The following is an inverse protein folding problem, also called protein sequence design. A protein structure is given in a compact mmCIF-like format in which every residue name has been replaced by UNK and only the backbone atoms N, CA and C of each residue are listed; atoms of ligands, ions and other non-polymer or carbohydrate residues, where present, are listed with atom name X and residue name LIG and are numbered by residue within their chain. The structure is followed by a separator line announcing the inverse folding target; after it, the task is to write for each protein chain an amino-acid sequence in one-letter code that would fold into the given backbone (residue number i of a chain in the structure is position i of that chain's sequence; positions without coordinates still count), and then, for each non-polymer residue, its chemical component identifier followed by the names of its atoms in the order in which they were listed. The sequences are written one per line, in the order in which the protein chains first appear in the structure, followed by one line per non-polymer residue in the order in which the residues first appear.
data_IF_502647052476
#
_entry.id   IF_502647052476
#
_cell.length_a   1.000
_cell.length_b   1.000
_cell.length_c   1.000
_cell.angle_alpha   90.00
_cell.angle_beta   90.00
_cell.angle_gamma   90.00
#
_symmetry.space_group_name_H-M   'P 1'
#
loop_
_entity.id
_entity.type
_entity.pdbx_description
1 polymer ?
#
# COMPACT_ATOMS: atom_id res chain seq x y z
N UNK A 1 -3.21 -19.63 -14.23
CA UNK A 1 -4.45 -19.67 -13.38
C UNK A 1 -5.59 -18.94 -14.45
N UNK A 2 -6.78 -19.76 -14.55
CA UNK A 2 -8.19 -18.73 -14.89
C UNK A 2 -8.96 -19.29 -13.88
N UNK A 3 -9.83 -18.92 -13.98
CA UNK A 3 -11.08 -18.45 -12.84
C UNK A 3 -12.55 -18.33 -13.60
N UNK A 4 -13.88 -19.50 -13.15
CA UNK A 4 -15.18 -19.38 -13.73
C UNK A 4 -15.89 -19.34 -12.88
N UNK A 5 -16.51 -17.72 -13.26
CA UNK A 5 -17.35 -17.72 -12.41
C UNK A 5 -18.80 -17.07 -13.20
N UNK A 6 -20.26 -18.02 -13.09
CA UNK A 6 -21.35 -17.73 -13.86
C UNK A 6 -21.35 -18.05 -15.07
N UNK A 7 -20.36 -19.36 -15.30
CA UNK A 7 -20.05 -19.56 -16.89
C UNK A 7 -19.06 -18.72 -17.63
N UNK A 8 -18.70 -17.23 -17.07
CA UNK A 8 -17.42 -16.91 -18.06
C UNK A 8 -16.13 -17.47 -17.00
N UNK A 9 -14.93 -17.14 -18.24
CA UNK A 9 -13.81 -17.24 -17.52
C UNK A 9 -12.76 -16.31 -17.53
N UNK A 10 -11.79 -16.39 -16.79
CA UNK A 10 -10.78 -14.71 -15.93
C UNK A 10 -9.79 -15.49 -16.25
N UNK A 11 -8.47 -15.09 -16.98
CA UNK A 11 -7.53 -15.44 -17.71
C UNK A 11 -6.65 -14.46 -16.73
N UNK A 12 -5.61 -15.17 -15.65
CA UNK A 12 -4.40 -14.80 -15.02
C UNK A 12 -2.91 -15.01 -15.55
N UNK A 13 -2.41 -13.81 -15.70
CA UNK A 13 -1.62 -13.65 -16.11
C UNK A 13 -0.27 -13.24 -15.49
N UNK A 14 0.47 -14.42 -15.97
CA UNK A 14 1.92 -14.10 -14.39
C UNK A 14 2.98 -12.89 -15.27
N UNK A 15 2.87 -11.91 -14.13
CA UNK A 15 4.29 -11.11 -13.93
C UNK A 15 5.03 -10.84 -13.11
N UNK A 16 6.57 -11.07 -13.53
CA UNK A 16 7.70 -11.23 -12.75
C UNK A 16 7.37 -9.61 -11.84
N UNK A 17 8.61 -9.97 -10.46
CA UNK A 17 9.19 -8.86 -9.92
C UNK A 17 10.39 -8.41 -10.65
N UNK A 18 11.01 -7.63 -10.69
CA UNK A 18 12.33 -7.42 -10.79
C UNK A 18 12.46 -6.37 -9.57
N UNK A 19 13.16 -6.52 -8.34
CA UNK A 19 13.79 -6.04 -7.43
C UNK A 19 14.86 -4.97 -7.56
N UNK A 20 14.84 -4.07 -7.29
CA UNK A 20 15.82 -2.51 -7.53
C UNK A 20 16.79 -2.20 -6.01
N UNK A 21 16.30 -2.44 -5.25
CA UNK A 21 16.60 -1.96 -3.59
C UNK A 21 15.53 -2.43 -2.61
N UNK A 22 16.47 -2.77 -1.60
CA UNK A 22 16.03 -3.07 -0.03
C UNK A 22 16.02 -2.25 0.70
N UNK A 23 15.15 -2.66 2.05
CA UNK A 23 15.94 -1.97 3.28
C UNK A 23 15.31 -0.51 3.48
N UNK A 24 14.72 -0.07 2.42
CA UNK A 24 14.47 1.26 2.58
C UNK A 24 13.84 1.57 3.70
N UNK A 25 13.93 2.87 4.58
CA UNK A 25 13.19 3.08 5.61
C UNK A 25 12.72 4.55 5.53
N UNK A 26 12.07 4.87 6.29
CA UNK A 26 11.47 6.32 6.29
C UNK A 26 10.86 6.95 5.29
N UNK A 27 10.69 6.63 4.43
CA UNK A 27 9.90 6.99 2.92
C UNK A 27 9.44 8.30 3.37
N UNK A 28 8.61 8.41 4.62
CA UNK A 28 7.71 9.64 5.30
C UNK A 28 8.38 10.85 5.12
N UNK A 29 9.99 10.92 5.87
CA UNK A 29 10.60 11.85 6.02
C UNK A 29 10.96 12.73 4.97
N UNK A 30 10.50 12.58 3.77
CA UNK A 30 10.63 13.02 2.48
C UNK A 30 9.17 13.99 1.87
N UNK A 31 8.39 13.80 2.42
CA UNK A 31 7.09 14.53 2.29
C UNK A 31 7.47 15.91 2.81
N UNK A 32 7.26 16.59 1.53
CA UNK A 32 7.42 18.16 1.56
C UNK A 32 6.58 19.25 1.03
N UNK A 33 5.46 18.61 0.40
CA UNK A 33 4.11 19.19 -0.01
C UNK A 33 3.21 19.89 0.68
N UNK A 34 2.66 19.45 1.91
CA UNK A 34 2.39 20.18 2.95
C UNK A 34 3.37 20.03 4.30
N UNK A 35 2.57 21.31 4.92
CA UNK A 35 3.02 21.31 6.01
C UNK A 35 2.65 20.90 7.54
N UNK A 36 2.44 20.53 8.69
CA UNK A 36 1.72 20.09 9.99
C UNK A 36 0.35 20.53 9.90
N UNK A 37 0.78 21.82 9.57
CA UNK A 37 -0.52 22.64 9.55
C UNK A 37 -1.51 22.50 8.33
N UNK A 38 -1.60 22.19 7.55
CA UNK A 38 -2.01 21.77 6.41
C UNK A 38 -2.54 20.79 6.75
N UNK A 39 -1.63 19.71 6.93
CA UNK A 39 -1.88 18.00 7.46
C UNK A 39 -3.48 18.28 8.05
N UNK A 40 -3.96 18.97 9.46
CA UNK A 40 -4.58 19.10 10.27
C UNK A 40 -5.95 19.78 9.88
N UNK A 41 -5.34 19.77 8.29
CA UNK A 41 -7.25 20.60 8.23
C UNK A 41 -7.97 19.61 7.51
N UNK A 42 -7.03 18.37 7.04
CA UNK A 42 -7.66 17.04 6.84
C UNK A 42 -8.81 16.53 7.56
N UNK A 43 -9.96 15.79 7.12
CA UNK A 43 -10.76 14.98 8.26
C UNK A 43 -10.07 13.93 9.03
N UNK A 44 -9.00 13.40 8.43
CA UNK A 44 -8.57 11.93 9.41
C UNK A 44 -7.40 12.28 10.21
N UNK A 45 -7.39 13.81 10.31
CA UNK A 45 -6.48 14.42 11.55
C UNK A 45 -7.10 14.93 12.41
N UNK A 46 -8.58 15.47 12.18
CA UNK A 46 -8.99 15.80 13.70
C UNK A 46 -8.97 15.79 14.51
N UNK A 47 -8.75 14.26 15.11
CA UNK A 47 -8.05 14.06 16.58
C UNK A 47 -6.93 14.80 17.03
N UNK A 48 -6.70 14.61 16.37
CA UNK A 48 -5.13 15.16 16.53
C UNK A 48 -5.06 16.75 17.19
N UNK A 49 -6.21 17.49 16.59
CA UNK A 49 -5.88 19.28 16.09
C UNK A 49 -5.22 20.05 17.62
N UNK A 50 -6.31 19.29 18.50
CA UNK A 50 -6.02 20.43 19.91
C UNK A 50 -4.57 20.01 20.45
N UNK A 51 -4.61 18.91 20.34
CA UNK A 51 -3.15 18.51 21.18
C UNK A 51 -1.62 18.81 20.32
N UNK A 52 -1.99 18.95 18.92
CA UNK A 52 -1.15 19.77 18.52
C UNK A 52 -0.39 21.03 18.55
N UNK A 53 -1.99 22.00 18.39
CA UNK A 53 -1.85 23.04 18.82
C UNK A 53 -0.93 23.48 19.97
N UNK A 54 -1.51 22.72 21.29
CA UNK A 54 -1.26 22.86 22.42
C UNK A 54 0.42 22.75 23.02
N UNK A 55 0.37 21.56 22.08
CA UNK A 55 1.87 20.51 23.00
C UNK A 55 3.06 20.62 21.54
N UNK A 56 2.68 20.98 20.55
CA UNK A 56 3.33 20.72 19.27
C UNK A 56 3.14 22.49 18.12
N UNK A 57 2.79 23.12 19.10
CA UNK A 57 3.34 24.61 18.17
C UNK A 57 4.02 24.58 17.56
N UNK A 58 5.63 24.80 18.02
CA UNK A 58 6.77 24.66 17.23
C UNK A 58 6.78 24.16 15.67
N UNK A 59 5.94 22.68 15.29
CA UNK A 59 6.38 22.53 14.24
C UNK A 59 4.98 22.52 13.42
N UNK A 60 4.31 23.50 13.48
CA UNK A 60 2.70 23.63 12.85
C UNK A 60 3.51 24.11 11.10
N UNK A 61 4.25 24.95 11.11
CA UNK A 61 4.91 25.25 9.97
C UNK A 61 5.97 24.58 9.29
N UNK A 62 6.27 23.64 10.04
CA UNK A 62 7.44 22.70 9.61
C UNK A 62 7.11 21.90 8.56
N UNK A 63 7.68 21.37 7.12
CA UNK A 63 7.28 20.44 6.28
C UNK A 63 7.10 18.82 7.11
N UNK A 64 6.09 18.26 6.76
CA UNK A 64 5.29 17.44 7.27
C UNK A 64 6.21 15.91 7.34
N UNK A 65 6.89 15.68 6.46
CA UNK A 65 8.10 14.77 6.69
C UNK A 65 9.06 14.67 7.59
N UNK A 66 10.01 16.13 7.35
CA UNK A 66 10.86 16.49 8.10
C UNK A 66 10.37 16.78 9.67
N UNK A 67 9.54 17.68 10.00
CA UNK A 67 8.82 17.81 11.14
C UNK A 67 8.65 16.14 11.71
N UNK A 68 7.92 15.09 11.35
CA UNK A 68 7.60 13.87 11.69
C UNK A 68 9.18 12.87 11.96
N UNK A 69 9.67 13.10 11.57
CA UNK A 69 11.20 12.43 11.72
C UNK A 69 12.16 13.21 12.74
N UNK A 70 12.25 14.56 13.02
CA UNK A 70 12.24 15.01 13.73
C UNK A 70 12.18 14.18 15.81
N UNK A 71 10.91 14.07 15.33
CA UNK A 71 9.75 13.84 16.07
C UNK A 71 10.26 12.37 16.41
N UNK A 72 10.49 11.58 15.61
CA UNK A 72 11.12 10.27 16.01
C UNK A 72 12.60 10.25 16.28
N UNK A 73 13.27 10.66 15.86
CA UNK A 73 14.92 10.85 16.40
C UNK A 73 15.26 11.40 17.46
N UNK A 74 13.62 12.32 18.31
CA UNK A 74 13.62 12.40 19.57
C UNK A 74 12.82 11.54 20.54
N UNK A 75 12.88 10.41 19.99
CA UNK A 75 12.08 9.28 20.26
C UNK A 75 10.84 9.66 20.79
N UNK A 76 10.21 10.70 20.66
CA UNK A 76 8.54 11.07 20.45
C UNK A 76 7.70 10.01 19.36
N UNK A 77 6.92 8.99 20.33
CA UNK A 77 6.34 8.30 19.45
C UNK A 77 5.12 9.01 18.58
N UNK A 78 4.10 9.65 19.15
CA UNK A 78 3.43 10.91 18.60
C UNK A 78 3.18 11.43 16.87
N UNK A 79 4.61 10.89 16.37
CA UNK A 79 4.36 10.91 15.18
C UNK A 79 3.95 10.26 14.45
N UNK A 80 3.78 8.67 14.90
CA UNK A 80 3.16 7.64 14.31
C UNK A 80 1.61 7.87 14.12
N UNK A 81 0.70 8.86 15.02
CA UNK A 81 -0.39 9.52 15.00
C UNK A 81 -0.78 9.84 13.64
N UNK A 82 0.43 10.22 12.70
CA UNK A 82 0.22 10.89 11.58
C UNK A 82 0.02 10.15 10.40
N UNK A 83 0.82 9.05 10.82
CA UNK A 83 1.23 8.04 9.92
C UNK A 83 -0.31 6.87 9.29
N UNK A 84 -0.28 5.96 8.74
CA UNK A 84 -0.96 5.20 8.80
C UNK A 84 0.04 4.14 9.35
N UNK A 85 -0.90 2.95 9.41
CA UNK A 85 -0.43 1.71 10.37
C UNK A 85 0.79 0.97 9.59
N UNK A 86 0.56 0.99 8.29
CA UNK A 86 2.19 0.49 6.76
C UNK A 86 2.78 1.90 6.89
N UNK A 87 3.01 2.79 7.38
CA UNK A 87 3.75 4.39 6.87
C UNK A 87 5.15 4.42 7.26
N UNK A 88 5.47 3.44 8.36
CA UNK A 88 7.27 3.68 8.80
C UNK A 88 7.31 1.75 9.33
N UNK A 89 7.21 1.26 7.85
CA UNK A 89 8.23 -0.41 7.95
C UNK A 89 8.98 -0.25 6.82
N UNK A 90 10.22 -1.39 7.09
CA UNK A 90 11.20 -1.38 5.60
C UNK A 90 10.02 -2.07 4.35
N UNK A 91 10.75 -1.21 3.33
CA UNK A 91 10.30 -1.37 2.10
C UNK A 91 11.28 -2.09 1.13
N UNK A 92 11.01 -2.19 0.00
CA UNK A 92 11.73 -2.42 -0.83
C UNK A 92 11.20 -1.56 -2.29
N UNK A 93 12.29 -1.69 -3.34
CA UNK A 93 11.82 -0.77 -4.66
C UNK A 93 11.50 -2.17 -5.34
N UNK A 94 10.73 -1.94 -6.44
CA UNK A 94 11.14 -2.91 -7.55
C UNK A 94 10.22 -2.64 -9.00
N UNK A 95 9.91 -3.28 -9.82
CA UNK A 95 9.53 -3.09 -11.25
C UNK A 95 9.06 -4.56 -11.80
N UNK A 96 7.90 -4.16 -12.45
CA UNK A 96 7.30 -5.53 -13.16
C UNK A 96 8.00 -5.70 -14.47
N UNK A 97 7.99 -6.60 -14.96
CA UNK A 97 8.41 -7.20 -16.38
C UNK A 97 7.47 -8.55 -16.72
N UNK A 98 7.21 -8.09 -17.85
CA UNK A 98 5.98 -9.67 -18.67
C UNK A 98 5.49 -8.84 -19.81
N UNK A 99 4.50 -9.23 -20.68
CA UNK A 99 3.64 -9.08 -21.66
C UNK A 99 2.96 -7.82 -21.32
N UNK A 100 4.05 -6.34 -21.91
CA UNK A 100 3.89 -4.91 -22.19
C UNK A 100 2.05 -4.78 -22.90
N UNK A 101 1.67 -5.59 -23.83
CA UNK A 101 -0.13 -5.57 -24.38
C UNK A 101 -0.96 -5.56 -23.23
N UNK A 102 -0.45 -6.72 -21.70
CA UNK A 102 -0.97 -6.99 -20.28
C UNK A 102 -0.79 -6.15 -19.80
N UNK A 103 0.22 -5.83 -19.35
CA UNK A 103 0.70 -4.55 -18.25
C UNK A 103 0.45 -2.78 -18.65
N UNK A 104 -0.16 -3.14 -19.89
CA UNK A 104 -0.76 -1.74 -20.24
C UNK A 104 -1.68 -1.46 -20.41
N UNK A 105 -3.19 -2.80 -19.58
CA UNK A 105 -4.26 -2.93 -19.39
C UNK A 105 -4.88 -2.57 -17.83
N UNK A 106 -6.16 -2.27 -17.23
CA UNK A 106 -6.88 -2.48 -16.22
C UNK A 106 -7.36 -3.81 -15.91
N UNK A 107 -7.98 -4.15 -14.57
CA UNK A 107 -8.18 -5.36 -14.23
C UNK A 107 -7.99 -5.98 -12.58
N UNK A 108 -8.28 -6.60 -12.88
CA UNK A 108 -8.08 -7.52 -11.52
C UNK A 108 -6.01 -8.54 -11.08
N UNK A 109 -5.97 -7.87 -10.14
CA UNK A 109 -4.17 -8.70 -9.82
C UNK A 109 -4.13 -9.20 -8.80
N UNK A 110 -3.21 -10.33 -8.52
CA UNK A 110 -3.08 -11.13 -7.23
C UNK A 110 -2.10 -10.84 -6.83
N UNK A 111 -1.16 -10.98 -5.61
CA UNK A 111 -0.01 -11.44 -5.53
C UNK A 111 0.06 -12.96 -4.88
N UNK A 112 0.75 -13.24 -5.57
CA UNK A 112 1.32 -15.03 -5.43
C UNK A 112 2.86 -15.07 -4.68
N UNK A 113 2.37 -16.32 -3.70
CA UNK A 113 3.81 -16.40 -2.59
C UNK A 113 3.71 -17.52 -2.21
N UNK A 114 5.28 -18.44 -3.11
CA UNK A 114 4.62 -20.19 -3.34
C UNK A 114 3.66 -20.44 -3.61
N UNK A 115 3.46 -20.08 -4.93
CA UNK A 115 1.87 -20.33 -5.55
C UNK A 115 0.72 -20.56 -4.94
N UNK A 116 0.43 -19.88 -3.66
CA UNK A 116 -0.98 -18.97 -2.70
C UNK A 116 -0.97 -17.74 -3.21
N UNK A 117 -2.40 -17.57 -3.81
CA UNK A 117 -2.81 -16.06 -3.28
C UNK A 117 -2.62 -15.17 -1.72
N UNK A 118 -2.12 -14.89 -1.93
CA UNK A 118 -1.69 -13.86 -0.52
C UNK A 118 -2.58 -12.37 -0.62
N UNK A 119 -2.71 -11.89 -1.81
CA UNK A 119 -3.58 -10.56 -2.13
C UNK A 119 -4.20 -10.92 -3.37
N UNK A 120 -5.47 -9.99 -2.98
CA UNK A 120 -6.35 -9.71 -4.58
C UNK A 120 -6.80 -7.97 -4.73
N UNK A 121 -6.44 -7.54 -5.80
CA UNK A 121 -6.63 -5.93 -6.05
C UNK A 121 -7.66 -5.48 -7.20
N UNK A 122 -7.95 -4.31 -7.20
CA UNK A 122 -8.23 -3.95 -8.47
C UNK A 122 -7.55 -2.63 -8.48
N UNK A 123 -6.99 -2.56 -10.34
CA UNK A 123 -6.35 -1.77 -10.72
C UNK A 123 -7.20 -1.20 -12.21
N UNK A 124 -7.45 -0.30 -11.84
CA UNK A 124 -8.67 1.12 -12.68
C UNK A 124 -7.74 1.85 -13.21
N UNK A 125 -6.61 1.70 -13.54
CA UNK A 125 -5.67 2.21 -14.67
C UNK A 125 -4.54 1.05 -15.11
N UNK A 126 -3.22 1.55 -15.78
CA UNK A 126 -2.35 0.46 -15.96
C UNK A 126 -2.03 -0.57 -15.13
N UNK A 127 -1.93 -1.33 -14.96
CA UNK A 127 -1.56 -2.22 -14.37
C UNK A 127 0.65 -2.16 -13.83
N UNK A 128 1.34 -1.33 -14.96
CA UNK A 128 2.55 -1.21 -15.19
C UNK A 128 2.52 -0.07 -14.06
N UNK A 129 1.52 0.81 -14.20
CA UNK A 129 1.74 2.34 -13.53
C UNK A 129 1.85 2.21 -12.05
N UNK A 130 0.69 0.69 -11.70
CA UNK A 130 0.12 0.56 -10.66
C UNK A 130 1.46 -0.08 -9.61
N UNK A 131 1.87 -1.08 -10.44
CA UNK A 131 3.17 -1.76 -9.70
C UNK A 131 4.68 -1.16 -9.68
N UNK A 132 4.60 -0.23 -11.22
CA UNK A 132 6.12 0.45 -10.87
C UNK A 132 6.00 2.19 -10.35
N UNK A 133 4.92 2.53 -9.92
CA UNK A 133 4.73 3.89 -9.29
C UNK A 133 4.46 4.29 -8.30
N UNK A 134 3.35 2.85 -7.46
CA UNK A 134 2.75 2.86 -6.35
C UNK A 134 2.99 1.87 -5.50
N UNK A 135 2.98 0.61 -5.96
CA UNK A 135 3.43 -0.30 -5.36
C UNK A 135 5.21 -0.44 -4.40
N UNK A 136 5.59 -0.76 -6.21
CA UNK A 136 7.08 -1.01 -6.21
C UNK A 136 7.77 0.46 -5.69
N UNK A 137 7.38 1.37 -5.75
CA UNK A 137 8.01 2.53 -5.27
C UNK A 137 7.30 3.40 -4.14
N UNK A 138 7.05 2.87 -2.96
CA UNK A 138 6.09 3.68 -1.87
C UNK A 138 6.51 5.37 -1.97
N UNK A 139 5.68 6.16 -2.28
CA UNK A 139 5.62 7.14 -2.09
C UNK A 139 5.94 7.98 -1.09
N UNK A 140 6.64 9.13 -0.15
CA UNK A 140 6.20 9.68 0.96
C UNK A 140 4.62 10.07 1.37
N UNK A 141 4.21 10.25 0.61
CA UNK A 141 2.38 10.68 0.15
C UNK A 141 1.89 9.44 1.22
N UNK A 142 2.38 8.47 0.66
CA UNK A 142 1.13 7.20 0.82
C UNK A 142 1.73 6.37 2.25
N UNK A 143 2.18 7.32 3.20
CA UNK A 143 2.85 6.90 4.28
C UNK A 143 1.86 7.59 5.61
N UNK A 144 1.31 8.32 5.23
CA UNK A 144 0.98 9.72 5.79
C UNK A 144 -0.85 8.71 6.01
N UNK A 145 -1.33 9.07 7.00
CA UNK A 145 -2.98 8.82 7.53
C UNK A 145 -4.18 8.92 6.48
N UNK A 146 -3.48 9.94 5.43
CA UNK A 146 -4.16 10.06 4.23
C UNK A 146 -4.10 10.18 3.31
N UNK A 147 -2.83 8.93 3.42
CA UNK A 147 -2.27 8.12 1.96
C UNK A 147 -2.96 7.36 1.66
N UNK A 148 -2.06 5.94 0.91
CA UNK A 148 -2.65 5.02 0.05
C UNK A 148 -1.88 3.85 1.23
N UNK A 149 -2.80 3.45 2.30
CA UNK A 149 -1.83 2.39 2.93
C UNK A 149 -1.78 1.13 2.64
N UNK A 150 -2.65 0.94 1.26
CA UNK A 150 -2.51 -0.22 0.18
C UNK A 150 -0.92 -0.43 -0.47
N UNK A 151 -0.68 0.63 -0.83
CA UNK A 151 0.60 0.97 -1.38
C UNK A 151 1.92 0.27 -0.19
N UNK A 152 1.75 1.22 1.03
CA UNK A 152 2.84 0.57 2.26
C UNK A 152 2.67 -1.15 2.43
N UNK A 153 1.46 -1.39 2.81
CA UNK A 153 0.99 -2.89 2.93
C UNK A 153 1.77 -3.88 2.01
N UNK A 154 1.35 -3.32 0.89
CA UNK A 154 1.37 -4.45 0.46
C UNK A 154 3.29 -5.00 -0.31
N UNK A 155 3.58 -3.48 -0.34
CA UNK A 155 5.48 -3.30 -0.39
C UNK A 155 5.97 -3.71 0.52
N UNK A 156 5.78 -3.18 2.05
CA UNK A 156 6.64 -3.81 2.91
C UNK A 156 6.25 -5.13 3.32
N UNK A 157 5.06 -6.29 2.86
CA UNK A 157 4.80 -7.60 2.79
C UNK A 157 5.74 -8.00 1.86
N UNK A 158 6.05 -7.44 0.55
CA UNK A 158 6.96 -7.93 -0.70
C UNK A 158 8.61 -7.75 -0.06
N UNK A 159 8.89 -6.82 0.64
CA UNK A 159 9.70 -6.64 1.32
C UNK A 159 10.27 -7.81 2.27
N UNK A 160 9.48 -7.70 3.31
CA UNK A 160 9.98 -8.79 4.28
C UNK A 160 9.93 -10.21 4.05
N UNK A 161 9.42 -11.03 2.36
CA UNK A 161 9.04 -12.21 2.34
C UNK A 161 10.01 -12.67 1.16
N UNK A 162 10.21 -11.48 -0.09
CA UNK A 162 11.11 -11.70 -1.00
C UNK A 162 12.35 -12.30 -1.29
N UNK A 163 12.75 -12.18 -0.14
CA UNK A 163 14.55 -13.11 -0.36
C UNK A 163 14.47 -14.53 -0.39
N UNK A 164 13.07 -14.98 0.62
CA UNK A 164 13.18 -16.46 0.92
C UNK A 164 12.15 -16.98 0.32
N UNK A 165 11.32 -16.30 -0.61
CA UNK A 165 10.05 -17.06 -1.14
C UNK A 165 9.68 -16.30 -2.68
N UNK A 166 9.30 -17.36 -3.25
CA UNK A 166 9.00 -17.10 -4.95
C UNK A 166 7.21 -15.96 -4.73
N UNK A 167 7.91 -14.70 -5.21
CA UNK A 167 7.03 -13.82 -5.22
C UNK A 167 6.81 -13.46 -6.87
N UNK A 168 5.17 -12.84 -6.56
CA UNK A 168 5.09 -12.81 -8.37
C UNK A 168 3.71 -12.31 -8.26
N UNK A 169 3.39 -11.08 -9.25
CA UNK A 169 1.63 -10.50 -9.60
C UNK A 169 1.34 -11.61 -10.50
N UNK A 170 0.30 -11.96 -10.63
CA UNK A 170 -0.98 -12.33 -11.74
C UNK A 170 -2.49 -10.49 -11.79
N UNK A 171 -2.18 -10.93 -13.21
CA UNK A 171 -3.04 -9.84 -13.88
C UNK A 171 -4.08 -10.35 -14.99
N UNK A 172 -5.19 -9.70 -14.45
CA UNK A 172 -6.57 -10.20 -15.23
C UNK A 172 -7.06 -9.00 -16.31
N UNK A 173 -6.41 -8.70 -17.19
CA UNK A 173 -7.25 -7.92 -17.69
C UNK A 173 -9.11 -7.52 -17.89
N UNK A 174 -9.63 -6.65 -17.64
CA UNK A 174 -10.48 -6.21 -17.55
C UNK A 174 -11.13 -4.92 -17.87
N UNK A 175 -12.65 -4.71 -18.51
CA UNK A 175 -12.60 -3.22 -18.52
C UNK A 175 -13.98 -3.08 -17.99
N UNK A 176 -14.70 -3.74 -17.09
CA UNK A 176 -15.92 -3.21 -16.43
C UNK A 176 -15.47 -3.45 -15.01
N UNK A 177 -15.51 -2.30 -14.60
CA UNK A 177 -15.27 -1.93 -12.69
C UNK A 177 -16.67 -3.19 -11.79
N UNK A 178 -17.53 -3.10 -12.70
CA UNK A 178 -18.51 -4.35 -11.82
C UNK A 178 -17.84 -5.63 -11.57
N UNK A 179 -17.67 -6.00 -13.04
CA UNK A 179 -16.86 -7.38 -12.73
C UNK A 179 -15.50 -7.57 -12.34
N UNK A 180 -14.41 -6.62 -12.54
CA UNK A 180 -13.52 -6.22 -11.20
C UNK A 180 -13.55 -6.69 -9.91
N UNK A 181 -14.49 -5.74 -9.16
CA UNK A 181 -15.33 -6.06 -8.38
C UNK A 181 -16.08 -7.57 -7.84
N UNK A 182 -16.51 -8.25 -8.86
CA UNK A 182 -17.13 -9.54 -8.61
C UNK A 182 -16.41 -10.25 -8.76
N UNK A 183 -14.90 -10.52 -9.51
CA UNK A 183 -13.73 -11.34 -9.94
C UNK A 183 -12.90 -11.05 -8.33
N UNK A 184 -12.65 -9.92 -7.88
CA UNK A 184 -11.62 -9.76 -6.57
C UNK A 184 -12.54 -9.69 -5.23
N UNK A 185 -13.71 -9.89 -5.44
CA UNK A 185 -14.39 -10.11 -4.06
C UNK A 185 -14.54 -12.00 -4.18
N UNK A 186 -15.19 -12.21 -5.32
CA UNK A 186 -14.78 -14.39 -5.47
C UNK A 186 -13.39 -14.98 -5.71
N UNK A 187 -12.14 -14.37 -5.41
CA UNK A 187 -10.86 -14.51 -4.98
C UNK A 187 -10.32 -14.45 -3.73
N UNK A 188 -11.27 -13.23 -3.02
CA UNK A 188 -11.23 -13.06 -1.61
C UNK A 188 -12.15 -14.05 -1.21
N UNK A 189 -13.15 -14.64 -0.94
CA UNK A 189 -14.41 -15.62 -0.23
C UNK A 189 -13.53 -16.84 -0.72
N UNK A 190 -13.28 -17.09 -1.80
CA UNK A 190 -12.66 -18.86 -2.30
C UNK A 190 -11.13 -18.97 -1.45
N UNK A 191 -10.48 -18.21 -1.37
CA UNK A 191 -9.03 -18.19 -1.19
C UNK A 191 -8.78 -17.98 0.24
N UNK A 192 -9.44 -16.77 1.03
CA UNK A 192 -9.02 -15.94 2.13
C UNK A 192 -7.76 -14.98 1.74
N UNK A 193 -7.25 -14.35 1.01
CA UNK A 193 -5.82 -14.07 1.16
C UNK A 193 -5.11 -13.37 2.27
N UNK A 194 -4.32 -13.68 2.75
CA UNK A 194 -3.60 -13.32 3.96
C UNK A 194 -3.43 -11.79 3.99
N UNK A 195 -3.17 -10.96 3.25
CA UNK A 195 -2.57 -9.65 2.98
C UNK A 195 -3.77 -9.24 2.91
N UNK A 196 -5.07 -9.77 2.61
CA UNK A 196 -6.52 -9.06 1.98
C UNK A 196 -6.88 -8.63 3.41
N UNK A 197 -6.79 -7.40 4.03
CA UNK A 197 -7.54 -7.26 5.24
C UNK A 197 -8.74 -7.21 5.23
N UNK A 198 -9.64 -8.51 6.10
CA UNK A 198 -10.88 -8.07 6.39
C UNK A 198 -11.54 -7.04 7.41
N UNK A 199 -12.44 -6.19 7.42
CA UNK A 199 -13.38 -5.53 8.43
C UNK A 199 -13.28 -6.75 9.65
N UNK A 200 -12.55 -6.12 10.75
CA UNK A 200 -12.64 -7.06 12.06
C UNK A 200 -11.41 -7.33 12.61
N UNK A 201 -10.09 -7.30 11.64
CA UNK A 201 -8.92 -8.22 11.91
C UNK A 201 -7.81 -6.79 12.42
N UNK A 202 -8.69 -5.65 12.45
CA UNK A 202 -7.56 -4.55 12.89
C UNK A 202 -7.59 -4.05 14.27
N UNK A 203 -8.57 -4.98 15.33
CA UNK A 203 -8.83 -4.54 16.56
C UNK A 203 -8.28 -5.82 17.17
N UNK A 204 -6.80 -4.81 17.96
CA UNK A 204 -5.87 -5.66 18.82
C UNK A 204 -4.66 -4.67 18.93
N UNK A 205 -4.83 -3.37 18.96
CA UNK A 205 -3.47 -3.05 19.99
C UNK A 205 -4.18 -1.86 20.54
N UNK A 206 -4.80 -2.00 21.42
CA UNK A 206 -5.48 -1.19 22.51
C UNK A 206 -4.06 -1.14 23.79
N UNK A 207 -3.35 0.02 22.97
CA UNK A 207 -1.99 0.47 24.26
C UNK A 207 -3.01 0.40 25.56
N UNK A 208 -2.49 -0.42 26.79
CA UNK A 208 -2.73 -0.06 28.17
C UNK A 208 -1.85 1.02 28.48
#
# INVERSE_FOLDING_TARGET
MHVKIGGKEFYFHRVRIELLETGIREPFRFFDKKTIRDLLQHRRYQHLKDKVFNDYCDILDMPAGPALYSMKQNNDLFYKEFLNNYGDLDYCQFVVKGNESVLNKKGVYTVIMNDKIVFAGICNNKFKLRFNQHIGNVSPKSCFRDGTATHCHINAKIAQHITDNNIHFQVCPLSDVGEMKLVKNWIIDRFEPLWNLRFGSDIIYSYS
#
